data_IF_364306566285
#
_entry.id   IF_364306566285
#
_cell.length_a   1.000
_cell.length_b   1.000
_cell.length_c   1.000
_cell.angle_alpha   90.00
_cell.angle_beta   90.00
_cell.angle_gamma   90.00
#
_symmetry.space_group_name_H-M   'P 1'
#
loop_
_entity.id
_entity.type
_entity.pdbx_description
1 polymer ?
#
# COMPACT_ATOMS: atom_id res chain seq x y z
N UNK A 1 8.65 7.67 -13.64
CA UNK A 1 8.39 6.86 -13.92
C UNK A 1 6.76 6.90 -13.42
N UNK A 2 5.83 6.74 -14.69
CA UNK A 2 3.95 6.39 -13.56
C UNK A 2 4.46 4.81 -13.28
N UNK A 3 4.05 4.78 -12.41
CA UNK A 3 3.73 3.24 -11.39
C UNK A 3 2.09 2.98 -11.20
N UNK A 4 1.39 1.74 -11.54
CA UNK A 4 0.36 1.96 -11.10
C UNK A 4 0.19 1.87 -9.43
N UNK A 5 -0.76 2.45 -8.82
CA UNK A 5 -0.83 2.47 -7.33
C UNK A 5 -2.69 1.77 -7.29
N UNK A 6 -2.52 1.48 -5.72
CA UNK A 6 -4.08 0.22 -5.69
C UNK A 6 -3.77 1.03 -4.01
N UNK A 7 -5.48 1.17 -3.85
CA UNK A 7 -6.09 1.09 -3.05
C UNK A 7 -6.97 0.28 -2.25
N UNK A 8 -7.10 -0.05 -1.81
CA UNK A 8 -7.14 -1.71 -1.09
C UNK A 8 -8.30 -1.98 0.16
N UNK A 9 -9.28 -2.79 0.77
CA UNK A 9 -9.34 -3.00 2.00
C UNK A 9 -9.78 -4.50 1.92
N UNK A 10 -9.63 -5.00 3.20
CA UNK A 10 -9.69 -6.28 3.08
C UNK A 10 -10.65 -6.63 4.60
N UNK A 11 -11.46 -7.39 4.57
CA UNK A 11 -12.25 -7.77 6.14
C UNK A 11 -12.04 -9.40 6.58
N UNK A 12 -11.67 -9.55 8.00
CA UNK A 12 -12.29 -10.99 8.54
C UNK A 12 -13.49 -11.25 8.80
N UNK A 13 -13.90 -11.46 8.28
CA UNK A 13 -15.39 -12.24 7.91
C UNK A 13 -15.46 -13.50 7.06
N UNK A 14 -16.55 -14.12 7.41
CA UNK A 14 -17.16 -15.36 6.47
C UNK A 14 -18.24 -15.01 5.33
N UNK A 15 -18.38 -15.56 4.75
CA UNK A 15 -19.10 -14.94 3.40
C UNK A 15 -18.81 -16.03 2.01
N UNK A 16 -19.93 -15.48 0.52
CA UNK A 16 -19.15 -16.50 0.04
C UNK A 16 -17.76 -16.68 -0.70
N UNK A 17 -17.76 -17.55 -1.36
CA UNK A 17 -16.63 -17.61 -2.24
C UNK A 17 -16.04 -16.63 -3.27
N UNK A 18 -14.85 -16.21 -3.04
CA UNK A 18 -14.34 -14.88 -3.74
C UNK A 18 -12.93 -15.51 -4.77
N UNK A 19 -13.10 -14.31 -6.01
CA UNK A 19 -12.17 -14.43 -6.58
C UNK A 19 -11.67 -12.75 -7.16
N UNK A 20 -10.07 -12.27 -7.08
CA UNK A 20 -10.39 -10.85 -7.14
C UNK A 20 -8.85 -11.14 -8.17
N UNK A 21 -9.00 -9.96 -9.10
CA UNK A 21 -8.12 -10.01 -10.64
C UNK A 21 -7.24 -8.61 -10.73
N UNK A 22 -6.26 -8.08 -11.04
CA UNK A 22 -6.01 -6.77 -10.97
C UNK A 22 -5.05 -6.72 -11.96
N UNK A 23 -4.72 -5.69 -12.85
CA UNK A 23 -3.94 -5.54 -14.25
C UNK A 23 -4.10 -5.89 -15.25
N UNK A 24 -5.95 -6.52 -15.37
CA UNK A 24 -6.66 -6.77 -16.86
C UNK A 24 -6.63 -5.80 -17.82
N UNK A 25 -6.37 -6.15 -18.91
CA UNK A 25 -6.55 -5.44 -19.93
C UNK A 25 -8.13 -5.34 -20.41
N UNK A 26 -8.40 -4.55 -21.11
CA UNK A 26 -9.87 -4.49 -21.51
C UNK A 26 -10.72 -5.63 -22.08
N UNK A 27 -9.86 -6.43 -23.13
CA UNK A 27 -10.01 -7.73 -23.53
C UNK A 27 -9.74 -8.84 -22.40
N UNK A 28 -9.07 -8.67 -21.62
CA UNK A 28 -8.54 -9.93 -20.54
C UNK A 28 -9.73 -9.77 -19.54
N UNK A 29 -10.03 -8.47 -19.41
CA UNK A 29 -11.67 -8.36 -18.34
C UNK A 29 -12.64 -8.92 -19.07
N UNK A 30 -12.50 -8.65 -20.06
CA UNK A 30 -14.34 -8.81 -21.00
C UNK A 30 -14.26 -10.87 -21.15
N UNK A 31 -13.45 -11.55 -21.01
CA UNK A 31 -12.92 -12.63 -21.40
C UNK A 31 -13.48 -13.24 -19.89
N UNK A 32 -12.90 -12.06 -19.12
CA UNK A 32 -13.04 -13.27 -17.28
C UNK A 32 -14.33 -12.95 -17.06
N UNK A 33 -15.23 -11.86 -17.18
CA UNK A 33 -16.08 -11.75 -17.06
C UNK A 33 -17.20 -12.43 -18.42
N UNK A 34 -16.92 -13.09 -18.87
CA UNK A 34 -17.57 -13.86 -20.01
C UNK A 34 -17.99 -15.66 -18.85
N UNK A 35 -16.62 -15.88 -18.87
CA UNK A 35 -16.26 -17.27 -18.29
C UNK A 35 -16.66 -16.89 -16.73
N UNK A 36 -16.34 -16.52 -15.77
CA UNK A 36 -17.22 -16.52 -14.38
C UNK A 36 -18.14 -16.28 -14.61
N UNK A 37 -18.72 -15.27 -15.59
CA UNK A 37 -20.94 -15.19 -15.35
C UNK A 37 -21.34 -16.61 -15.10
N UNK A 38 -21.03 -17.07 -16.47
CA UNK A 38 -20.99 -18.81 -16.90
C UNK A 38 -21.03 -19.72 -15.73
N UNK A 39 -19.95 -19.56 -14.87
CA UNK A 39 -19.17 -20.30 -13.90
C UNK A 39 -20.60 -19.73 -12.33
N UNK A 40 -21.39 -18.58 -12.46
CA UNK A 40 -22.43 -18.27 -11.15
C UNK A 40 -21.77 -17.27 -10.65
N UNK A 41 -20.62 -16.64 -11.07
CA UNK A 41 -19.78 -15.43 -10.18
C UNK A 41 -20.56 -14.16 -10.86
N UNK A 42 -20.75 -13.87 -9.51
CA UNK A 42 -20.96 -12.07 -9.88
C UNK A 42 -20.02 -10.98 -9.48
N UNK A 43 -19.94 -10.20 -10.32
CA UNK A 43 -18.69 -8.99 -10.14
C UNK A 43 -18.86 -7.94 -9.14
N UNK A 44 -18.55 -7.71 -7.90
CA UNK A 44 -19.22 -6.85 -7.08
C UNK A 44 -18.14 -5.78 -6.99
N UNK A 45 -16.88 -5.47 -7.41
CA UNK A 45 -16.12 -4.11 -7.16
C UNK A 45 -15.23 -4.55 -8.85
N UNK A 46 -15.73 -3.29 -9.58
CA UNK A 46 -14.86 -2.73 -10.41
C UNK A 46 -14.22 -1.81 -10.49
N UNK A 47 -13.05 -1.34 -10.66
CA UNK A 47 -11.56 -0.10 -11.01
C UNK A 47 -11.33 -0.34 -11.94
N UNK A 48 -11.56 0.88 -12.83
CA UNK A 48 -10.56 1.31 -14.53
C UNK A 48 -9.69 2.14 -13.82
N UNK A 49 -8.53 1.84 -14.83
CA UNK A 49 -7.31 3.05 -14.65
C UNK A 49 -6.71 2.74 -15.70
N UNK A 50 -5.49 3.91 -15.66
CA UNK A 50 -4.32 3.89 -16.94
C UNK A 50 -3.00 3.59 -16.70
N UNK A 51 -2.36 2.27 -17.22
CA UNK A 51 -0.93 2.85 -16.99
C UNK A 51 -0.58 3.42 -18.68
N UNK A 52 -0.09 4.44 -18.27
CA UNK A 52 0.71 5.17 -20.18
C UNK A 52 -0.68 5.59 -20.62
N UNK A 53 -0.90 5.16 -21.83
CA UNK A 53 -1.98 4.88 -22.74
C UNK A 53 -2.94 4.21 -22.55
N UNK A 54 -2.59 2.92 -21.93
CA UNK A 54 -3.93 1.78 -22.07
C UNK A 54 -4.59 1.90 -20.96
N UNK A 55 -5.80 1.09 -21.28
CA UNK A 55 -6.87 1.20 -19.97
C UNK A 55 -6.03 -0.10 -19.25
N UNK A 56 -6.37 -0.59 -17.82
CA UNK A 56 -6.20 -1.37 -17.11
C UNK A 56 -7.53 -1.68 -15.90
N UNK A 57 -7.82 -2.66 -15.71
CA UNK A 57 -8.83 -3.05 -14.70
C UNK A 57 -8.13 -3.99 -13.63
N UNK A 58 -9.13 -3.76 -11.98
CA UNK A 58 -9.17 -4.50 -11.38
C UNK A 58 -10.54 -4.81 -10.77
N UNK A 59 -10.56 -6.31 -10.30
CA UNK A 59 -12.00 -6.48 -9.91
C UNK A 59 -12.01 -7.54 -8.68
N UNK A 60 -13.33 -7.67 -7.84
CA UNK A 60 -13.42 -8.56 -7.40
C UNK A 60 -14.73 -9.51 -7.48
N UNK A 61 -15.35 -10.59 -7.35
CA UNK A 61 -16.22 -11.08 -7.98
C UNK A 61 -16.48 -11.94 -6.99
N UNK A 62 -17.45 -12.53 -6.24
CA UNK A 62 -18.38 -13.46 -5.26
C UNK A 62 -19.05 -14.36 -6.25
N UNK A 63 -19.01 -15.97 -5.75
CA UNK A 63 -20.31 -16.77 -6.16
C UNK A 63 -21.29 -16.85 -5.19
N UNK A 64 -21.90 -16.32 -5.11
CA UNK A 64 -23.28 -16.00 -4.56
C UNK A 64 -24.33 -16.12 -6.19
N UNK A 65 -25.76 -16.75 -5.49
CA UNK A 65 -27.26 -16.22 -6.23
C UNK A 65 -27.24 -15.31 -5.99
N UNK A 66 -28.11 -14.56 -6.59
CA UNK A 66 -28.83 -13.46 -6.55
C UNK A 66 -29.70 -12.60 -7.56
N UNK A 67 -29.92 -11.21 -7.54
CA UNK A 67 -30.87 -10.80 -8.68
C UNK A 67 -30.20 -10.56 -9.70
N UNK A 68 -31.15 -10.27 -11.03
CA UNK A 68 -30.34 -9.79 -12.15
C UNK A 68 -29.02 -8.29 -11.62
N UNK A 69 -28.43 -8.84 -12.73
CA UNK A 69 -27.19 -7.93 -12.58
C UNK A 69 -26.24 -8.15 -13.75
N UNK A 70 -25.27 -6.79 -13.71
CA UNK A 70 -24.96 -6.32 -14.77
C UNK A 70 -23.25 -5.47 -14.82
N UNK A 71 -22.59 -5.81 -15.65
CA UNK A 71 -21.23 -4.88 -15.82
C UNK A 71 -20.67 -4.37 -16.80
N UNK A 72 -20.27 -3.32 -17.44
CA UNK A 72 -19.47 -2.52 -18.41
C UNK A 72 -18.63 -2.20 -17.98
N UNK A 73 -17.44 -1.58 -19.10
CA UNK A 73 -16.52 -1.06 -18.78
C UNK A 73 -15.88 -0.28 -20.17
N UNK A 74 -14.97 0.52 -20.33
CA UNK A 74 -14.49 1.35 -21.26
C UNK A 74 -15.71 2.44 -21.88
N UNK A 75 -16.53 2.71 -21.39
CA UNK A 75 -17.86 3.33 -21.51
C UNK A 75 -17.05 5.10 -21.85
N UNK A 76 -17.57 5.79 -22.89
CA UNK A 76 -17.78 7.17 -22.94
C UNK A 76 -18.80 7.39 -21.66
N UNK A 77 -18.58 8.99 -21.28
CA UNK A 77 -19.85 9.70 -20.66
C UNK A 77 -21.04 9.64 -21.45
N UNK A 78 -21.44 9.71 -22.58
CA UNK A 78 -22.58 9.30 -23.26
C UNK A 78 -23.11 7.57 -23.17
N UNK A 79 -22.50 6.56 -23.24
CA UNK A 79 -22.12 5.52 -23.56
C UNK A 79 -22.32 5.05 -21.93
N UNK A 80 -22.11 5.59 -20.93
CA UNK A 80 -22.43 5.61 -19.81
C UNK A 80 -23.97 6.29 -19.27
N UNK A 81 -23.97 7.05 -19.53
CA UNK A 81 -25.40 7.72 -18.96
C UNK A 81 -26.50 6.97 -20.23
N UNK A 82 -26.28 6.90 -21.13
CA UNK A 82 -27.03 5.87 -22.13
C UNK A 82 -27.57 4.35 -21.25
N UNK A 83 -26.36 3.56 -20.73
CA UNK A 83 -26.42 2.41 -20.40
C UNK A 83 -26.81 2.33 -18.68
N UNK A 84 -26.91 3.09 -18.47
CA UNK A 84 -27.43 3.90 -16.88
C UNK A 84 -28.88 3.94 -16.84
N UNK A 85 -29.20 4.72 -18.04
CA UNK A 85 -30.16 5.10 -18.07
C UNK A 85 -31.82 3.25 -18.12
N UNK A 86 -31.06 2.48 -19.14
CA UNK A 86 -31.51 1.78 -19.20
C UNK A 86 -31.71 0.74 -18.34
N UNK A 87 -30.54 0.79 -17.42
CA UNK A 87 -30.90 -0.34 -16.14
C UNK A 87 -31.34 0.49 -15.24
N UNK A 88 -31.74 1.95 -15.01
CA UNK A 88 -32.67 1.75 -14.05
C UNK A 88 -33.86 1.27 -14.72
N UNK A 89 -34.29 1.72 -15.85
CA UNK A 89 -35.30 1.32 -16.36
C UNK A 89 -35.81 -0.24 -16.33
N UNK A 90 -34.86 -1.10 -15.93
CA UNK A 90 -34.83 -1.88 -15.77
C UNK A 90 -34.78 -2.72 -14.78
N UNK A 91 -34.76 -1.66 -13.49
CA UNK A 91 -35.40 -1.67 -11.97
C UNK A 91 -33.82 -1.86 -11.21
N UNK A 92 -32.85 -1.75 -11.81
CA UNK A 92 -31.24 -1.89 -11.50
C UNK A 92 -30.61 -0.50 -10.76
N UNK A 93 -29.78 -0.87 -9.81
CA UNK A 93 -29.40 0.29 -8.90
C UNK A 93 -27.56 0.12 -9.01
N UNK A 94 -27.07 0.85 -8.65
CA UNK A 94 -24.97 0.74 -9.14
C UNK A 94 -24.48 -0.03 -7.51
N UNK A 95 -24.11 -1.05 -7.89
CA UNK A 95 -23.27 -1.48 -7.26
C UNK A 95 -21.75 -1.14 -7.03
N UNK A 96 -21.34 -0.69 -7.97
CA UNK A 96 -19.68 -0.26 -8.16
C UNK A 96 -19.86 0.39 -9.41
N UNK A 97 -19.01 1.56 -9.05
CA UNK A 97 -19.23 3.07 -10.46
C UNK A 97 -17.72 3.42 -10.19
N UNK A 98 -16.54 3.46 -11.40
CA UNK A 98 -15.54 3.80 -11.05
C UNK A 98 -15.49 4.95 -12.50
N UNK A 99 -14.81 5.79 -12.66
CA UNK A 99 -14.30 6.87 -13.12
C UNK A 99 -12.91 6.78 -13.32
N UNK A 100 -12.08 6.76 -14.25
CA UNK A 100 -10.74 7.03 -14.97
C UNK A 100 -10.56 7.84 -15.91
N UNK A 101 -9.43 7.77 -16.26
CA UNK A 101 -8.98 8.21 -17.77
C UNK A 101 -7.90 7.72 -18.70
N UNK A 102 -7.66 7.43 -19.84
CA UNK A 102 -7.14 7.02 -20.65
C UNK A 102 -6.55 8.19 -21.94
N UNK A 103 -4.99 8.04 -21.65
CA UNK A 103 -4.95 9.36 -22.57
C UNK A 103 -5.44 10.40 -22.32
N UNK A 104 -5.74 11.09 -21.40
CA UNK A 104 -6.63 12.16 -20.75
C UNK A 104 -8.04 11.86 -21.49
N UNK A 105 -8.44 11.34 -21.76
CA UNK A 105 -10.00 11.52 -22.26
C UNK A 105 -11.12 10.42 -21.26
N UNK A 106 -11.71 10.65 -20.50
CA UNK A 106 -12.60 10.02 -19.56
C UNK A 106 -13.62 8.86 -20.12
N UNK A 107 -13.11 7.71 -19.05
CA UNK A 107 -13.97 6.40 -19.44
C UNK A 107 -14.19 6.15 -18.14
N UNK A 108 -15.50 5.55 -18.41
CA UNK A 108 -16.48 4.93 -17.02
C UNK A 108 -16.45 3.19 -17.26
N UNK A 109 -16.69 2.78 -15.89
CA UNK A 109 -17.28 1.40 -15.62
C UNK A 109 -18.10 1.11 -14.54
N UNK A 110 -19.16 0.78 -14.55
CA UNK A 110 -20.28 0.29 -13.62
C UNK A 110 -20.53 -1.38 -13.97
N UNK A 111 -21.27 -1.56 -12.39
CA UNK A 111 -21.34 -2.71 -12.21
C UNK A 111 -22.81 -2.40 -11.41
N UNK A 112 -24.31 -2.82 -11.58
CA UNK A 112 -25.67 -2.62 -11.60
C UNK A 112 -26.16 -3.95 -10.94
N UNK A 113 -27.16 -4.15 -10.44
CA UNK A 113 -27.97 -4.85 -9.65
C UNK A 113 -29.75 -4.59 -9.43
N UNK A 114 -30.68 -5.20 -10.05
CA UNK A 114 -31.91 -5.77 -9.53
C UNK A 114 -32.13 -5.32 -8.19
N UNK A 115 -32.99 -4.51 -7.76
CA UNK A 115 -33.45 -4.64 -6.26
C UNK A 115 -33.13 -3.63 -5.12
N UNK A 116 -33.43 -3.63 -4.13
CA UNK A 116 -33.19 -2.37 -3.08
C UNK A 116 -34.63 -1.27 -3.43
N UNK A 117 -34.91 -0.86 -2.35
CA UNK A 117 -36.11 0.05 -2.24
C UNK A 117 -35.90 1.72 -1.85
N UNK A 118 -34.62 2.10 -1.27
CA UNK A 118 -34.67 3.28 -1.03
C UNK A 118 -34.18 4.45 -2.93
N UNK A 119 -34.25 5.56 -2.12
CA UNK A 119 -34.10 6.50 -3.48
C UNK A 119 -32.72 6.47 -3.55
N UNK A 120 -32.02 6.48 -5.13
CA UNK A 120 -30.16 6.69 -4.84
C UNK A 120 -30.10 7.82 -6.06
N UNK A 121 -29.17 8.07 -6.26
CA UNK A 121 -28.59 8.91 -7.17
C UNK A 121 -26.99 8.83 -7.47
N UNK A 122 -26.74 9.17 -8.67
CA UNK A 122 -25.37 9.10 -8.90
C UNK A 122 -25.32 10.44 -10.33
N UNK A 123 -23.99 10.38 -9.83
CA UNK A 123 -22.83 11.90 -10.67
C UNK A 123 -21.37 11.31 -11.28
N UNK A 124 -21.23 11.86 -12.40
CA UNK A 124 -19.83 11.71 -12.61
C UNK A 124 -19.54 12.70 -13.05
N UNK A 125 -18.14 13.07 -14.18
CA UNK A 125 -17.43 14.49 -14.33
C UNK A 125 -17.86 15.80 -13.52
N UNK A 126 -17.98 15.44 -12.29
CA UNK A 126 -18.26 16.73 -11.08
C UNK A 126 -16.45 17.24 -10.83
N UNK A 127 -16.20 18.74 -11.04
CA UNK A 127 -14.54 18.89 -10.28
C UNK A 127 -14.98 18.92 -8.73
N UNK A 128 -13.80 19.37 -7.85
CA UNK A 128 -14.61 19.28 -6.80
C UNK A 128 -14.97 20.09 -5.75
N UNK A 129 -15.42 21.47 -6.29
CA UNK A 129 -16.52 22.30 -5.73
C UNK A 129 -17.72 21.68 -6.09
N UNK A 130 -18.11 20.96 -7.36
CA UNK A 130 -19.41 20.78 -7.72
C UNK A 130 -19.78 19.43 -7.03
N UNK A 131 -18.97 18.31 -6.83
CA UNK A 131 -18.92 17.16 -5.80
C UNK A 131 -18.97 17.69 -4.21
N UNK A 132 -18.42 18.81 -3.57
CA UNK A 132 -18.91 18.96 -2.46
C UNK A 132 -20.19 19.74 -2.50
N UNK A 133 -21.10 20.58 -3.17
CA UNK A 133 -22.05 20.46 -3.38
C UNK A 133 -23.14 20.19 -3.74
N UNK A 134 -22.63 18.85 -4.14
CA UNK A 134 -23.92 17.81 -4.66
C UNK A 134 -23.91 16.83 -3.34
N UNK A 135 -22.32 16.83 -2.53
CA UNK A 135 -22.40 15.99 -1.40
C UNK A 135 -22.93 16.32 -0.17
N UNK A 136 -23.37 18.18 -0.20
CA UNK A 136 -24.02 18.43 0.60
C UNK A 136 -25.19 18.32 0.53
N UNK A 137 -25.66 18.81 -0.58
CA UNK A 137 -27.12 18.56 -0.78
C UNK A 137 -27.63 17.36 -0.53
N UNK A 138 -27.01 16.05 -1.08
CA UNK A 138 -27.95 14.89 -1.13
C UNK A 138 -27.34 14.32 0.70
N UNK A 139 -27.08 14.87 1.18
CA UNK A 139 -26.53 14.34 2.66
C UNK A 139 -27.88 15.29 3.21
N UNK A 140 -27.98 16.43 3.34
CA UNK A 140 -29.31 17.41 3.75
C UNK A 140 -30.74 16.75 3.53
N UNK A 141 -30.71 16.13 2.62
CA UNK A 141 -32.32 15.13 1.77
C UNK A 141 -31.39 13.71 2.62
N UNK A 142 -31.02 13.37 3.36
CA UNK A 142 -30.70 12.03 3.79
C UNK A 142 -30.53 10.69 3.05
N UNK A 143 -29.95 11.24 2.41
CA UNK A 143 -28.92 10.59 1.65
C UNK A 143 -27.30 10.17 1.87
N UNK A 144 -26.73 8.76 2.16
CA UNK A 144 -25.78 9.19 2.08
C UNK A 144 -24.59 8.31 1.39
N UNK A 145 -23.65 8.53 1.56
CA UNK A 145 -22.50 8.51 -0.22
C UNK A 145 -22.16 7.07 0.10
N UNK A 146 -22.27 6.20 -1.36
CA UNK A 146 -22.34 4.85 -1.02
C UNK A 146 -20.81 4.16 -1.79
N UNK A 147 -20.33 5.02 -2.78
CA UNK A 147 -19.09 5.09 -3.37
C UNK A 147 -18.84 6.17 -4.19
N UNK A 148 -17.30 6.46 -3.61
CA UNK A 148 -16.85 7.71 -4.27
C UNK A 148 -15.35 7.24 -5.35
N UNK A 149 -15.33 7.78 -6.60
CA UNK A 149 -13.92 7.37 -7.67
C UNK A 149 -13.53 8.88 -7.59
N UNK A 150 -12.40 9.51 -7.50
CA UNK A 150 -11.40 10.09 -8.35
C UNK A 150 -10.70 10.06 -9.08
N UNK A 151 -10.45 10.75 -10.22
CA UNK A 151 -9.75 10.72 -11.66
C UNK A 151 -9.36 12.03 -11.96
N UNK A 152 -8.54 12.06 -13.09
CA UNK A 152 -8.21 13.21 -13.68
C UNK A 152 -8.28 13.51 -15.21
N UNK A 153 -8.55 14.66 -15.62
CA UNK A 153 -8.48 14.80 -16.98
C UNK A 153 -8.35 16.16 -17.31
N UNK A 154 -8.02 16.72 -18.17
CA UNK A 154 -7.02 18.07 -18.50
C UNK A 154 -6.21 18.27 -17.34
N UNK A 155 -5.50 17.26 -16.42
CA UNK A 155 -4.67 18.22 -15.50
C UNK A 155 -5.74 18.55 -14.23
N UNK A 156 -6.99 18.11 -14.08
CA UNK A 156 -7.58 18.89 -12.69
C UNK A 156 -8.50 16.61 -12.37
N UNK A 157 -8.82 17.81 -11.23
CA UNK A 157 -9.47 16.42 -10.09
C UNK A 157 -10.82 16.40 -10.67
N UNK A 158 -11.34 15.24 -10.95
CA UNK A 158 -12.65 14.97 -11.11
C UNK A 158 -13.28 13.81 -10.66
N UNK A 159 -14.57 13.90 -10.48
CA UNK A 159 -14.99 13.22 -9.30
C UNK A 159 -16.36 11.88 -9.93
N UNK A 160 -16.51 10.65 -9.32
CA UNK A 160 -17.85 9.92 -9.62
C UNK A 160 -18.24 9.56 -8.48
N UNK A 161 -19.31 9.68 -8.28
CA UNK A 161 -20.42 9.20 -6.78
C UNK A 161 -21.49 8.66 -6.60
N UNK A 162 -22.02 8.28 -5.79
CA UNK A 162 -23.25 7.45 -6.09
C UNK A 162 -23.83 7.51 -3.87
N UNK A 163 -24.94 8.22 -3.96
CA UNK A 163 -25.58 8.33 -2.90
C UNK A 163 -26.97 7.21 -2.47
N UNK A 164 -27.33 6.71 -1.56
CA UNK A 164 -28.11 6.20 -1.40
C UNK A 164 -28.94 6.37 -0.35
N UNK A 165 -30.53 6.86 -0.08
CA UNK A 165 -31.32 6.91 0.99
C UNK A 165 -31.70 5.38 1.88
N UNK A 166 -30.98 5.39 2.57
CA UNK A 166 -30.56 4.26 3.30
C UNK A 166 -30.14 4.77 4.87
N UNK A 167 -30.44 3.43 5.86
CA UNK A 167 -30.16 3.45 7.11
C UNK A 167 -28.36 3.36 7.25
N UNK A 168 -27.57 2.80 7.67
CA UNK A 168 -26.87 2.11 8.49
C UNK A 168 -25.44 2.79 9.25
N UNK A 169 -24.32 2.10 9.28
CA UNK A 169 -23.05 2.13 10.51
C UNK A 169 -23.16 4.26 10.33
N UNK A 170 -22.66 4.28 11.21
CA UNK A 170 -22.02 6.31 11.48
C UNK A 170 -21.09 5.43 9.70
N UNK A 171 -20.26 7.07 9.03
CA UNK A 171 -19.79 7.28 8.12
C UNK A 171 -19.27 8.68 8.07
N UNK A 172 -17.94 8.25 7.50
CA UNK A 172 -16.77 9.45 6.91
C UNK A 172 -16.22 9.46 5.43
N UNK A 173 -17.04 10.93 5.07
CA UNK A 173 -15.73 10.28 3.65
C UNK A 173 -15.12 11.96 3.62
N UNK A 174 -14.30 12.28 2.59
CA UNK A 174 -13.16 13.04 2.32
C UNK A 174 -12.49 12.88 0.69
N UNK A 175 -12.41 14.12 0.36
CA UNK A 175 -12.08 14.28 -1.30
C UNK A 175 -10.73 15.73 -1.26
N UNK A 176 -10.24 15.66 -2.00
CA UNK A 176 -9.06 16.37 -2.37
C UNK A 176 -7.81 16.86 -1.25
N UNK A 177 -7.95 15.19 -0.50
CA UNK A 177 -6.74 14.62 0.28
C UNK A 177 -5.77 15.12 -0.41
N UNK A 178 -4.57 15.47 0.48
CA UNK A 178 -3.07 15.03 -0.01
C UNK A 178 -2.80 14.37 0.48
N UNK A 179 -1.61 13.06 0.10
CA UNK A 179 -0.86 11.51 0.60
C UNK A 179 -1.04 11.95 2.11
N UNK A 180 -0.59 12.67 3.12
CA UNK A 180 -0.15 12.61 4.77
C UNK A 180 -1.20 12.95 5.13
N UNK A 181 -2.34 13.94 4.61
CA UNK A 181 -3.68 14.20 4.59
C UNK A 181 -4.41 13.28 4.93
N UNK A 182 -5.13 12.12 3.94
CA UNK A 182 -5.00 11.25 3.23
C UNK A 182 -4.73 10.20 4.83
N UNK A 183 -3.42 9.97 4.35
CA UNK A 183 -2.75 8.77 5.50
C UNK A 183 -3.67 9.04 7.19
N UNK A 184 -2.65 10.47 7.21
CA UNK A 184 -3.45 10.52 8.68
C UNK A 184 -4.70 10.40 8.91
N UNK A 185 -5.52 10.46 8.25
CA UNK A 185 -7.29 10.43 8.53
C UNK A 185 -7.71 9.20 8.33
N UNK A 186 -6.83 8.28 7.23
CA UNK A 186 -6.66 6.81 7.67
C UNK A 186 -6.97 6.11 8.81
N UNK A 187 -5.37 6.42 9.17
CA UNK A 187 -4.66 6.00 10.57
C UNK A 187 -5.55 6.33 11.54
N UNK A 188 -6.48 8.04 11.77
CA UNK A 188 -6.97 8.00 12.70
C UNK A 188 -8.32 7.90 12.71
N UNK A 189 -9.42 6.80 11.30
CA UNK A 189 -10.71 6.82 11.37
C UNK A 189 -10.10 4.91 11.97
N UNK A 190 -9.00 4.66 11.51
CA UNK A 190 -9.31 3.05 11.91
C UNK A 190 -8.84 2.83 12.90
N UNK A 191 -7.79 3.97 13.62
CA UNK A 191 -8.02 3.32 15.37
C UNK A 191 -9.57 3.42 16.70
N UNK A 192 -10.42 4.51 15.61
CA UNK A 192 -11.60 4.82 15.37
C UNK A 192 -12.82 3.33 15.68
N UNK A 193 -12.68 2.47 14.79
CA UNK A 193 -12.95 1.32 13.91
C UNK A 193 -14.12 1.52 12.73
N UNK A 194 -13.02 2.31 11.87
CA UNK A 194 -13.39 2.68 10.92
C UNK A 194 -12.98 2.27 9.62
N UNK A 195 -13.70 1.48 8.71
CA UNK A 195 -13.05 1.08 7.50
C UNK A 195 -12.89 1.48 6.35
N UNK A 196 -12.17 1.44 5.34
CA UNK A 196 -12.22 2.24 4.07
C UNK A 196 -12.70 1.28 3.06
N UNK A 197 -14.22 1.97 2.90
CA UNK A 197 -14.91 0.65 1.55
C UNK A 197 -14.76 1.87 0.37
N UNK A 198 -14.42 2.60 -0.12
CA UNK A 198 -15.23 3.03 -1.38
C UNK A 198 -13.59 4.25 -1.11
N UNK A 199 -13.13 4.24 -2.69
CA UNK A 199 -12.32 5.45 -2.78
C UNK A 199 -11.26 5.56 -4.13
N UNK A 200 -10.20 6.33 -4.46
CA UNK A 200 -9.54 6.13 -5.63
C UNK A 200 -8.74 7.85 -5.19
N UNK A 201 -7.46 7.70 -6.08
CA UNK A 201 -6.73 8.68 -6.35
C UNK A 201 -6.26 9.23 -7.57
N UNK A 202 -5.80 10.17 -8.09
CA UNK A 202 -5.50 10.82 -9.16
C UNK A 202 -4.38 12.00 -9.01
N UNK A 203 -3.79 12.14 -10.13
CA UNK A 203 -2.87 13.61 -9.88
C UNK A 203 -3.69 14.53 -10.58
N UNK A 204 -3.71 15.25 -10.40
CA UNK A 204 -4.33 16.56 -10.54
C UNK A 204 -3.31 17.69 -10.30
N UNK A 205 -2.77 18.73 -11.45
CA UNK A 205 -2.34 20.03 -11.12
C UNK A 205 -0.86 19.55 -10.83
N UNK A 206 -0.33 18.25 -11.53
CA UNK A 206 0.83 17.97 -10.54
C UNK A 206 1.03 17.06 -9.24
N UNK A 207 0.23 17.43 -8.51
CA UNK A 207 -0.05 16.83 -7.05
C UNK A 207 -1.37 15.87 -7.16
N UNK A 208 -0.57 14.65 -6.42
CA UNK A 208 -1.50 13.72 -6.13
C UNK A 208 -3.28 14.26 -5.14
N UNK A 209 -4.06 13.54 -5.42
CA UNK A 209 -5.59 14.16 -4.69
C UNK A 209 -6.29 12.91 -4.68
N UNK A 210 -6.40 12.50 -3.30
CA UNK A 210 -7.04 11.22 -2.92
C UNK A 210 -8.78 11.89 -2.62
N UNK A 211 -9.54 10.64 -2.18
CA UNK A 211 -10.97 10.45 -2.20
C UNK A 211 -11.38 9.09 -0.71
N UNK A 212 -11.92 9.28 -0.32
CA UNK A 212 -12.32 7.86 0.30
C UNK A 212 -13.80 8.22 0.95
N UNK A 213 -14.18 7.11 1.23
CA UNK A 213 -15.70 6.61 2.20
C UNK A 213 -15.19 5.92 3.58
N UNK A 214 -15.25 5.95 4.68
CA UNK A 214 -14.93 5.43 5.33
C UNK A 214 -16.29 5.10 6.52
N UNK A 215 -16.68 3.70 6.80
CA UNK A 215 -17.81 3.33 7.63
C UNK A 215 -17.31 2.69 8.74
N UNK A 216 -18.05 2.56 10.00
CA UNK A 216 -17.62 2.42 10.98
C UNK A 216 -18.26 0.71 11.20
N UNK A 217 -16.89 -0.18 11.38
CA UNK A 217 -17.62 -1.72 11.37
C UNK A 217 -17.12 -2.03 12.38
N UNK A 218 -17.89 -3.63 13.16
CA UNK A 218 -17.56 -4.23 14.28
C UNK A 218 -16.35 -5.41 14.09
N UNK A 219 -15.90 -5.24 12.64
CA UNK A 219 -15.10 -6.46 12.32
C UNK A 219 -14.05 -6.01 12.16
N UNK A 220 -12.89 -6.93 12.01
CA UNK A 220 -11.35 -6.27 11.85
C UNK A 220 -11.11 -6.37 10.55
N UNK A 221 -10.50 -5.07 10.50
CA UNK A 221 -10.55 -4.75 8.64
C UNK A 221 -8.42 -4.53 8.47
N UNK A 222 -8.16 -4.66 7.46
CA UNK A 222 -7.15 -3.85 6.65
C UNK A 222 -7.64 -3.29 5.87
N UNK A 223 -7.26 -1.92 5.55
CA UNK A 223 -6.93 -0.97 4.65
C UNK A 223 -5.71 -0.45 4.66
N UNK A 224 -5.68 -0.25 3.57
CA UNK A 224 -4.00 0.12 2.58
C UNK A 224 -4.47 1.03 0.98
N UNK A 225 -3.38 1.85 1.08
CA UNK A 225 -3.29 2.83 0.41
C UNK A 225 -2.06 3.46 -0.36
N UNK A 226 -1.49 3.77 -1.69
CA UNK A 226 -0.44 3.78 -1.89
C UNK A 226 0.59 2.38 -2.64
N UNK A 227 -0.26 1.53 -2.82
CA UNK A 227 0.52 0.00 -2.97
C UNK A 227 0.70 0.38 -4.38
N UNK A 228 1.97 0.20 -5.05
CA UNK A 228 2.46 -0.28 -5.99
C UNK A 228 1.66 -1.89 -6.25
N UNK A 229 1.69 -1.89 -7.48
CA UNK A 229 0.84 -3.15 -8.31
C UNK A 229 1.57 -4.24 -7.59
N UNK A 230 3.14 -4.75 -6.97
CA UNK A 230 3.79 -5.69 -6.52
C UNK A 230 3.30 -5.81 -4.80
N UNK A 231 3.79 -4.25 -4.30
CA UNK A 231 3.61 -4.34 -2.89
C UNK A 231 2.25 -4.39 -2.66
N UNK A 232 0.84 -4.38 -3.58
CA UNK A 232 -0.24 -4.84 -3.74
C UNK A 232 -0.50 -6.52 -3.67
N UNK A 233 -0.01 -6.84 -4.69
CA UNK A 233 0.01 -8.55 -5.07
C UNK A 233 0.65 -9.41 -3.05
N UNK A 234 1.33 -8.40 -2.78
CA UNK A 234 2.07 -9.04 -1.38
C UNK A 234 0.75 -9.07 -0.65
N UNK A 235 0.87 -8.36 -0.44
CA UNK A 235 -0.28 -7.40 0.32
C UNK A 235 -1.38 -8.65 0.37
N UNK A 236 -2.01 -8.54 -0.66
CA UNK A 236 -3.11 -9.56 -0.88
C UNK A 236 -2.70 -10.88 -0.87
N UNK A 237 -1.67 -11.44 -1.12
CA UNK A 237 -1.65 -12.72 -0.54
C UNK A 237 -1.23 -13.27 0.44
N UNK A 238 -0.15 -11.89 1.26
CA UNK A 238 -0.41 -11.97 3.03
C UNK A 238 -1.72 -12.15 4.23
N UNK A 239 -2.46 -10.92 3.41
CA UNK A 239 -3.90 -10.95 4.04
C UNK A 239 -5.08 -12.12 3.61
N UNK A 240 -4.76 -12.50 2.44
CA UNK A 240 -5.45 -13.36 2.04
C UNK A 240 -5.37 -15.21 3.03
N UNK A 241 -3.80 -15.49 2.71
CA UNK A 241 -3.25 -16.42 4.33
C UNK A 241 -3.56 -16.12 5.99
N UNK A 242 -4.12 -15.18 5.65
CA UNK A 242 -4.41 -14.84 7.16
C UNK A 242 -5.61 -14.60 7.56
N UNK A 243 -6.54 -15.36 6.61
CA UNK A 243 -7.99 -15.49 6.51
C UNK A 243 -8.57 -14.05 6.22
N UNK A 244 -8.11 -13.55 5.39
CA UNK A 244 -9.07 -11.92 5.27
C UNK A 244 -9.31 -12.26 3.88
N UNK A 245 -10.17 -11.42 3.10
CA UNK A 245 -10.67 -11.39 2.15
C UNK A 245 -10.89 -10.00 1.34
N UNK A 246 -10.52 -9.47 0.43
CA UNK A 246 -10.81 -8.73 -0.33
C UNK A 246 -12.59 -8.22 -0.13
N UNK A 247 -12.55 -6.59 -0.37
CA UNK A 247 -13.82 -5.87 -0.41
C UNK A 247 -13.86 -4.55 -0.84
N UNK A 248 -12.89 -3.93 -1.03
CA UNK A 248 -12.77 -2.80 -2.23
C UNK A 248 -11.14 -3.07 -2.79
N UNK A 249 -11.37 -2.47 -3.82
CA UNK A 249 -9.95 -1.97 -4.75
C UNK A 249 -10.34 -0.87 -5.39
N UNK A 250 -9.13 -0.48 -5.66
CA UNK A 250 -9.34 0.72 -6.92
C UNK A 250 -7.77 0.99 -7.37
N UNK A 251 -7.55 1.39 -8.60
CA UNK A 251 -6.41 1.59 -9.19
C UNK A 251 -6.31 2.49 -9.78
N UNK A 252 -4.98 3.38 -9.98
CA UNK A 252 -4.57 4.60 -10.38
C UNK A 252 -3.80 4.72 -11.11
N UNK A 253 -3.32 5.64 -12.01
CA UNK A 253 -2.35 6.14 -12.71
C UNK A 253 -1.65 7.23 -11.19
N UNK A 254 -0.47 7.26 -11.16
CA UNK A 254 -0.03 8.02 -10.46
C UNK A 254 1.70 8.75 -10.62
N UNK A 255 2.05 9.53 -10.96
CA UNK A 255 3.69 9.88 -11.03
C UNK A 255 4.01 10.19 -9.75
N UNK A 256 5.03 9.31 -9.21
CA UNK A 256 5.50 9.94 -7.91
C UNK A 256 5.23 11.13 -7.07
N UNK A 257 5.18 10.77 -5.91
CA UNK A 257 5.55 10.73 -4.80
C UNK A 257 4.68 9.73 -3.68
N UNK A 258 5.11 8.45 -3.28
CA UNK A 258 4.84 7.64 -2.58
C UNK A 258 5.39 6.94 -1.88
N UNK A 259 4.93 7.45 -0.27
CA UNK A 259 5.21 6.45 0.97
C UNK A 259 5.35 5.04 0.47
N UNK A 260 6.26 4.18 0.82
CA UNK A 260 6.50 2.76 1.08
C UNK A 260 6.81 2.53 2.18
N UNK A 261 6.41 1.92 3.21
CA UNK A 261 7.05 1.33 3.84
C UNK A 261 6.79 -0.14 4.19
N UNK A 262 7.98 -0.84 4.01
CA UNK A 262 8.22 -2.57 3.71
C UNK A 262 7.62 -2.66 4.65
N UNK A 263 7.38 -2.38 6.17
CA UNK A 263 7.19 -2.93 7.69
C UNK A 263 7.97 -3.75 8.33
N UNK A 264 9.62 -3.64 7.98
CA UNK A 264 10.85 -4.25 8.19
C UNK A 264 10.76 -3.94 9.96
N UNK A 265 11.18 -5.36 10.26
CA UNK A 265 11.38 -5.25 11.96
C UNK A 265 12.76 -5.64 12.03
N UNK A 266 13.21 -4.90 12.43
CA UNK A 266 14.77 -4.74 12.75
C UNK A 266 15.04 -5.11 13.94
N UNK A 267 16.33 -5.87 14.43
CA UNK A 267 16.62 -6.97 15.52
C UNK A 267 17.19 -5.88 16.58
N UNK A 268 17.39 -5.57 17.96
CA UNK A 268 18.06 -4.62 18.56
C UNK A 268 19.63 -5.46 18.21
N UNK A 269 20.75 -4.96 18.62
CA UNK A 269 22.15 -5.39 18.31
C UNK A 269 22.27 -5.68 20.01
N UNK A 270 22.67 -7.23 20.13
CA UNK A 270 23.05 -7.61 21.89
C UNK A 270 24.24 -7.30 22.36
N UNK A 271 24.89 -6.17 21.48
CA UNK A 271 26.44 -6.37 21.80
C UNK A 271 26.92 -4.73 21.24
N UNK A 272 27.63 -4.19 21.80
CA UNK A 272 28.02 -3.34 21.21
C UNK A 272 28.32 -2.87 19.47
N UNK A 273 29.57 -4.09 19.34
CA UNK A 273 29.97 -4.24 17.98
C UNK A 273 29.08 -4.78 17.00
N UNK A 274 27.62 -5.40 17.55
CA UNK A 274 27.12 -6.53 16.63
C UNK A 274 25.82 -5.64 15.85
N UNK A 275 26.15 -4.51 15.23
CA UNK A 275 24.73 -3.85 14.59
C UNK A 275 25.18 -4.71 12.93
N UNK A 276 26.24 -5.15 12.48
CA UNK A 276 26.45 -6.03 11.49
C UNK A 276 25.47 -7.74 11.91
N UNK A 277 25.81 -7.93 12.86
CA UNK A 277 24.80 -9.38 13.26
C UNK A 277 22.99 -9.27 12.92
N UNK A 278 22.88 -7.77 14.05
CA UNK A 278 21.50 -7.97 13.78
C UNK A 278 20.32 -7.03 12.78
N UNK A 279 21.44 -6.00 11.78
CA UNK A 279 20.57 -6.06 10.15
C UNK A 279 20.61 -7.15 9.60
N UNK A 280 22.23 -8.04 9.70
CA UNK A 280 21.84 -9.80 8.53
C UNK A 280 20.75 -10.43 8.71
N UNK A 281 20.95 -10.84 10.62
CA UNK A 281 19.71 -11.59 10.41
C UNK A 281 18.23 -10.95 9.95
N UNK A 282 17.90 -9.17 10.66
CA UNK A 282 17.09 -9.05 10.04
C UNK A 282 16.49 -9.21 8.86
N UNK A 283 17.05 -9.01 7.92
CA UNK A 283 17.50 -9.05 6.71
C UNK A 283 16.80 -10.31 5.95
N UNK A 284 17.52 -11.05 6.62
CA UNK A 284 17.43 -12.64 6.24
C UNK A 284 15.91 -13.03 6.78
N UNK A 285 15.65 -12.84 8.34
CA UNK A 285 14.00 -13.44 8.29
C UNK A 285 13.28 -12.31 7.87
N UNK A 286 13.04 -10.79 7.13
CA UNK A 286 11.73 -10.12 6.59
C UNK A 286 12.12 -11.15 4.46
N UNK A 287 13.38 -11.88 4.36
CA UNK A 287 12.87 -12.61 3.39
C UNK A 287 12.64 -14.22 3.27
N UNK A 288 12.99 -14.48 4.39
CA UNK A 288 12.84 -15.88 5.21
C UNK A 288 12.14 -15.78 6.55
N UNK A 289 10.87 -15.63 6.74
CA UNK A 289 10.00 -15.77 8.26
C UNK A 289 10.40 -16.74 8.88
N UNK A 290 10.81 -17.93 8.64
CA UNK A 290 11.01 -19.14 9.41
C UNK A 290 12.58 -19.43 10.11
N UNK A 291 13.34 -18.75 9.40
CA UNK A 291 14.86 -17.99 9.82
C UNK A 291 15.02 -18.21 11.53
N UNK A 292 15.79 -19.17 11.64
CA UNK A 292 16.05 -19.45 12.98
C UNK A 292 17.15 -19.07 13.48
N UNK A 293 17.89 -18.64 13.01
CA UNK A 293 19.42 -17.95 13.24
C UNK A 293 19.64 -16.95 13.88
N UNK A 294 20.07 -16.85 15.05
CA UNK A 294 20.32 -15.56 16.06
C UNK A 294 21.37 -14.99 16.19
N UNK A 295 21.55 -13.63 16.53
CA UNK A 295 22.87 -12.71 15.98
C UNK A 295 24.24 -13.77 16.98
N UNK A 296 24.12 -14.63 18.21
CA UNK A 296 25.11 -14.93 18.55
C UNK A 296 25.57 -16.09 17.92
N UNK A 297 24.48 -16.53 17.49
CA UNK A 297 24.94 -17.80 16.73
C UNK A 297 25.98 -17.91 15.05
N UNK A 298 25.08 -16.38 14.63
CA UNK A 298 26.12 -15.79 13.61
C UNK A 298 27.60 -15.29 13.77
N UNK A 299 27.32 -14.77 15.11
CA UNK A 299 29.30 -14.38 15.36
C UNK A 299 29.83 -15.31 15.53
N UNK A 300 29.75 -16.64 16.36
CA UNK A 300 30.08 -17.59 16.06
C UNK A 300 30.73 -18.30 14.99
N UNK A 301 30.16 -18.51 14.52
CA UNK A 301 30.33 -18.47 12.65
C UNK A 301 31.20 -17.87 12.50
N UNK A 302 30.97 -16.65 12.09
CA UNK A 302 31.97 -15.50 11.63
C UNK A 302 33.33 -15.02 12.48
N UNK A 303 33.69 -16.18 13.76
CA UNK A 303 34.93 -15.85 14.19
C UNK A 303 35.36 -17.41 14.51
N UNK A 304 34.53 -18.21 14.03
CA UNK A 304 35.31 -19.93 14.19
C UNK A 304 34.89 -20.10 15.48
N UNK A 305 34.13 -19.93 16.02
CA UNK A 305 33.81 -20.04 17.73
C UNK A 305 32.48 -20.79 17.52
N UNK A 306 32.33 -20.97 19.30
CA UNK A 306 31.00 -21.83 19.63
C UNK A 306 30.59 -21.33 21.04
N UNK A 307 31.51 -20.53 21.80
CA UNK A 307 31.24 -20.10 23.18
C UNK A 307 30.68 -18.30 22.93
N UNK A 308 30.42 -17.72 21.96
CA UNK A 308 29.98 -16.52 22.15
C UNK A 308 28.61 -15.91 22.42
N UNK A 309 27.89 -17.14 22.75
CA UNK A 309 26.50 -17.24 23.16
C UNK A 309 26.02 -17.63 24.78
N UNK A 310 27.21 -18.04 25.49
CA UNK A 310 27.11 -18.06 26.60
C UNK A 310 26.54 -16.75 27.84
N UNK A 311 26.11 -16.51 28.94
CA UNK A 311 26.41 -15.87 29.46
C UNK A 311 27.37 -15.75 30.81
N UNK A 312 28.11 -14.29 30.58
CA UNK A 312 29.41 -14.50 31.59
C UNK A 312 30.36 -13.48 31.42
N UNK A 313 31.79 -13.17 31.96
CA UNK A 313 32.55 -12.17 31.60
C UNK A 313 33.67 -13.03 30.06
N UNK A 314 33.26 -14.23 30.03
CA UNK A 314 33.46 -14.77 28.76
C UNK A 314 32.62 -14.81 27.37
N UNK A 315 31.95 -13.92 27.39
CA UNK A 315 31.43 -12.92 26.30
C UNK A 315 32.48 -12.33 26.37
N UNK A 316 34.16 -12.69 25.87
CA UNK A 316 34.98 -11.69 25.94
C UNK A 316 35.10 -10.13 25.00
N UNK A 317 34.51 -9.24 25.82
CA UNK A 317 34.78 -8.11 25.19
C UNK A 317 35.26 -7.42 23.85
N UNK A 318 36.56 -8.67 24.16
CA UNK A 318 37.44 -8.59 23.02
C UNK A 318 37.00 -9.37 21.30
N UNK A 319 36.86 -10.63 21.95
CA UNK A 319 36.69 -12.00 21.08
C UNK A 319 35.51 -11.92 20.43
N UNK A 320 34.27 -11.48 20.93
CA UNK A 320 32.99 -11.90 20.36
C UNK A 320 32.67 -10.28 19.48
N UNK A 321 32.78 -9.51 20.51
CA UNK A 321 32.51 -8.40 20.45
C UNK A 321 33.16 -7.66 19.62
N UNK A 322 33.61 -7.74 17.93
CA UNK A 322 34.23 -7.07 17.30
C UNK A 322 32.90 -6.67 16.05
N UNK A 323 33.63 -5.61 15.39
CA UNK A 323 33.20 -5.25 13.90
C UNK A 323 32.97 -6.75 13.23
N UNK A 324 31.72 -6.51 11.90
CA UNK A 324 32.67 -7.18 10.88
C UNK A 324 32.08 -6.18 9.60
N UNK A 325 31.86 -6.96 8.62
CA UNK A 325 31.63 -6.53 7.34
C UNK A 325 30.55 -6.91 6.73
N UNK A 326 29.43 -6.09 7.25
CA UNK A 326 28.06 -6.43 7.34
C UNK A 326 27.85 -6.82 5.70
N UNK A 327 28.54 -6.34 4.35
CA UNK A 327 28.03 -6.98 3.62
C UNK A 327 28.64 -8.33 2.55
N UNK A 328 29.78 -8.34 3.37
CA UNK A 328 30.10 -9.79 3.15
C UNK A 328 29.34 -10.81 3.99
N UNK A 329 28.79 -10.44 4.97
CA UNK A 329 28.08 -11.22 5.70
C UNK A 329 26.39 -11.78 5.24
N UNK A 330 25.81 -10.35 4.64
CA UNK A 330 24.48 -10.32 3.76
C UNK A 330 24.84 -11.56 2.56
N UNK A 331 26.29 -11.39 1.89
CA UNK A 331 26.34 -12.09 0.72
C UNK A 331 26.50 -14.01 1.19
N UNK A 332 26.88 -14.00 2.03
CA UNK A 332 27.01 -15.17 2.78
C UNK A 332 26.06 -15.86 2.92
N UNK A 333 24.65 -14.99 3.53
CA UNK A 333 23.72 -15.17 3.71
C UNK A 333 22.84 -15.08 2.68
N UNK A 334 23.35 -15.02 1.42
CA UNK A 334 22.57 -14.70 -0.11
C UNK A 334 21.75 -14.09 -0.17
N UNK A 335 21.86 -12.61 0.93
CA UNK A 335 21.19 -11.67 0.71
C UNK A 335 21.19 -10.49 0.28
N UNK A 336 23.02 -10.27 -0.21
CA UNK A 336 23.51 -9.60 -1.15
C UNK A 336 22.79 -9.27 -2.67
N UNK A 337 22.31 -8.70 -3.05
CA UNK A 337 22.86 -8.02 -4.82
C UNK A 337 23.85 -7.55 -5.25
N UNK A 338 23.96 -6.42 -4.41
CA UNK A 338 25.23 -5.48 -4.87
C UNK A 338 25.64 -4.28 -3.98
N UNK A 339 26.84 -4.31 -3.21
CA UNK A 339 27.18 -2.94 -2.54
C UNK A 339 27.98 -2.02 -3.24
N UNK A 340 27.09 -0.82 -3.21
CA UNK A 340 27.81 0.54 -3.44
C UNK A 340 28.54 1.50 -2.66
N UNK A 341 29.63 1.94 -2.59
CA UNK A 341 30.61 2.83 -1.54
C UNK A 341 30.36 3.90 -1.81
N UNK A 342 29.33 4.19 -1.72
CA UNK A 342 28.57 5.92 -1.40
C UNK A 342 27.18 5.63 -1.35
N UNK A 343 26.26 6.75 -0.68
CA UNK A 343 25.10 6.97 -0.41
C UNK A 343 24.47 7.24 -2.44
N UNK A 344 23.28 6.39 -2.02
CA UNK A 344 22.60 6.25 -3.44
C UNK A 344 21.70 7.65 -3.36
N UNK A 345 21.11 7.81 -4.59
CA UNK A 345 19.95 8.92 -4.77
C UNK A 345 18.52 8.74 -4.50
N UNK A 346 17.90 9.43 -3.93
CA UNK A 346 16.68 9.22 -2.99
C UNK A 346 15.56 8.87 -3.88
N UNK A 347 15.85 8.61 -5.52
CA UNK A 347 14.71 8.34 -6.54
C UNK A 347 15.45 6.55 -6.83
N UNK A 348 16.66 5.84 -6.19
CA UNK A 348 17.47 4.91 -6.57
C UNK A 348 16.88 3.89 -4.69
N UNK A 349 16.81 4.55 -3.62
CA UNK A 349 15.88 3.99 -2.50
C UNK A 349 15.11 3.76 -3.09
N UNK A 350 13.92 4.61 -3.38
CA UNK A 350 12.69 4.62 -3.44
C UNK A 350 12.38 3.60 -4.55
N UNK A 351 13.07 3.71 -5.29
CA UNK A 351 13.37 2.12 -6.33
C UNK A 351 13.45 0.50 -5.85
N UNK A 352 14.08 0.88 -4.49
CA UNK A 352 14.15 -1.06 -4.20
C UNK A 352 12.93 -0.90 -2.82
N UNK A 353 12.84 0.33 -2.59
CA UNK A 353 11.98 0.33 -1.68
C UNK A 353 10.60 -0.04 -2.14
N UNK A 354 10.10 0.02 -3.54
CA UNK A 354 8.69 0.26 -4.38
C UNK A 354 8.81 -1.57 -5.00
N UNK A 355 9.83 -1.92 -4.47
CA UNK A 355 10.34 -3.73 -5.09
C UNK A 355 10.31 -4.50 -3.79
N UNK A 356 9.88 -4.27 -2.63
CA UNK A 356 9.81 -4.75 -1.40
C UNK A 356 11.09 -5.20 -1.27
N UNK A 357 12.60 -4.57 -1.45
CA UNK A 357 14.35 -4.61 -1.11
C UNK A 357 14.45 -3.61 -0.07
N UNK A 358 14.75 -4.02 1.20
CA UNK A 358 15.27 -2.66 1.99
C UNK A 358 16.69 -2.88 1.46
N UNK A 359 16.99 -1.28 2.00
CA UNK A 359 18.58 -1.31 1.57
C UNK A 359 18.80 -1.34 2.99
N UNK A 360 20.35 -2.17 2.93
CA UNK A 360 21.16 -2.17 3.74
C UNK A 360 22.32 -0.70 3.82
N UNK A 361 22.33 -0.04 4.92
CA UNK A 361 22.99 1.66 4.74
C UNK A 361 24.00 1.13 6.06
N UNK A 362 25.77 1.56 5.27
CA UNK A 362 26.87 1.59 6.19
C UNK A 362 27.19 2.86 6.77
N UNK A 363 26.78 3.52 7.83
CA UNK A 363 27.22 4.84 8.59
C UNK A 363 28.43 4.77 8.60
N UNK A 364 29.13 6.30 8.77
CA UNK A 364 30.83 6.40 9.01
C UNK A 364 30.36 7.66 10.53
N UNK A 365 30.88 7.72 11.72
CA UNK A 365 30.47 8.54 12.65
C UNK A 365 32.01 9.36 12.23
N UNK A 366 31.70 10.92 12.83
CA UNK A 366 33.05 11.67 12.82
C UNK A 366 33.80 11.62 14.22
N UNK A 367 33.73 10.59 15.06
CA UNK A 367 34.37 10.65 16.18
C UNK A 367 35.10 8.89 15.77
N UNK A 368 35.08 7.99 14.18
CA UNK A 368 35.40 6.89 13.76
C UNK A 368 34.28 5.61 14.61
N UNK A 369 35.19 4.90 13.59
CA UNK A 369 33.72 3.57 13.59
C UNK A 369 33.04 3.76 12.64
N UNK A 370 32.20 2.72 12.68
CA UNK A 370 31.01 2.56 11.67
C UNK A 370 29.92 1.93 11.80
N UNK A 371 28.44 1.95 11.68
CA UNK A 371 27.34 1.44 11.79
C UNK A 371 26.35 0.85 10.81
N UNK A 372 25.99 -0.29 10.98
CA UNK A 372 24.72 -0.89 10.10
C UNK A 372 23.35 -0.51 10.50
N UNK A 373 22.67 0.14 9.57
CA UNK A 373 20.96 0.53 9.60
C UNK A 373 20.46 -0.20 8.11
N UNK A 374 19.36 0.08 8.04
CA UNK A 374 18.41 -0.03 7.13
C UNK A 374 17.66 0.50 6.86
N UNK A 375 17.10 1.01 5.43
CA UNK A 375 16.55 1.79 4.73
C UNK A 375 15.17 1.10 4.56
N UNK A 376 13.95 1.30 5.26
CA UNK A 376 12.88 0.48 4.95
C UNK A 376 11.60 0.76 4.33
N UNK A 377 11.75 2.34 4.00
CA UNK A 377 10.80 2.89 3.55
C UNK A 377 11.28 4.35 2.84
N UNK A 378 10.35 5.16 2.18
CA UNK A 378 10.60 6.10 1.86
C UNK A 378 9.46 7.41 2.25
N UNK A 379 9.06 8.27 2.17
CA UNK A 379 7.89 8.91 2.43
C UNK A 379 8.19 10.37 1.72
N UNK A 380 7.43 10.76 1.80
CA UNK A 380 6.84 12.48 0.62
C UNK A 380 7.59 13.58 1.53
N UNK A 381 8.28 14.46 0.47
CA UNK A 381 9.33 15.44 1.08
C UNK A 381 10.73 14.83 1.17
N UNK A 382 11.08 13.45 0.57
CA UNK A 382 12.47 13.27 0.30
C UNK A 382 12.84 12.65 2.27
N UNK A 383 12.05 11.72 2.74
CA UNK A 383 12.32 11.51 3.89
C UNK A 383 12.49 9.23 3.72
N UNK A 384 13.07 9.31 4.47
CA UNK A 384 13.73 8.06 4.75
C UNK A 384 13.28 6.87 6.13
N UNK A 385 12.50 5.90 6.13
CA UNK A 385 12.11 5.35 6.93
C UNK A 385 13.57 4.52 7.41
N UNK A 386 13.96 4.89 8.68
CA UNK A 386 15.18 3.61 8.91
C UNK A 386 14.77 3.34 10.35
N UNK A 387 15.26 1.91 10.30
CA UNK A 387 15.52 0.81 10.74
C UNK A 387 17.13 0.78 11.92
N UNK A 388 17.30 1.39 13.14
CA UNK A 388 18.57 1.17 13.53
C UNK A 388 18.52 0.00 14.49
N UNK A 389 19.46 -0.38 14.89
CA UNK A 389 20.02 -1.39 15.86
C UNK A 389 20.53 -1.18 16.92
N UNK A 390 20.69 -0.37 17.04
CA UNK A 390 21.91 0.34 17.91
C UNK A 390 21.24 0.80 19.89
N UNK A 391 19.70 1.11 19.59
CA UNK A 391 18.93 1.53 20.36
C UNK A 391 17.70 0.64 20.44
N UNK A 392 17.05 0.87 22.00
CA UNK A 392 16.40 -0.07 22.25
C UNK A 392 14.85 0.40 21.47
N UNK A 393 14.07 -0.31 20.54
CA UNK A 393 12.40 -0.08 20.49
C UNK A 393 11.86 0.58 22.09
N UNK A 394 10.62 1.88 21.99
CA UNK A 394 9.78 2.01 23.27
C UNK A 394 9.07 1.03 23.67
N UNK A 395 8.53 -0.08 22.07
CA UNK A 395 7.67 -1.08 22.02
C UNK A 395 7.86 -2.45 22.64
N UNK A 396 9.38 -2.30 22.11
CA UNK A 396 9.81 -4.23 22.68
C UNK A 396 11.50 -3.82 22.60
N UNK A 397 11.99 -4.04 23.44
CA UNK A 397 13.26 -3.75 24.26
C UNK A 397 14.16 -4.98 23.12
N UNK A 398 13.61 -5.77 22.72
CA UNK A 398 14.57 -6.75 22.10
C UNK A 398 14.57 -6.48 20.27
N UNK A 399 13.55 -5.48 20.53
CA UNK A 399 13.91 -4.91 18.72
C UNK A 399 14.45 -3.18 18.81
N UNK A 400 15.40 -2.83 17.78
CA UNK A 400 15.69 -1.94 17.30
C UNK A 400 14.49 -1.00 16.90
N UNK A 401 15.39 0.82 17.13
CA UNK A 401 14.32 1.81 16.37
C UNK A 401 14.02 2.10 15.11
N UNK A 402 12.68 2.43 14.91
CA UNK A 402 12.17 3.02 13.50
C UNK A 402 12.20 4.48 13.48
N UNK A 403 12.96 4.95 12.93
CA UNK A 403 12.28 6.46 13.02
C UNK A 403 12.25 7.20 11.62
N UNK A 404 11.53 8.07 11.05
CA UNK A 404 11.63 8.76 10.18
C UNK A 404 12.65 9.89 9.65
N UNK A 405 14.22 10.52 8.65
CA UNK A 405 14.74 10.56 8.30
C UNK A 405 14.56 11.47 7.28
N UNK A 406 14.92 12.88 7.48
CA UNK A 406 15.33 13.53 6.24
C UNK A 406 16.73 12.93 5.31
N UNK A 407 16.31 13.09 3.97
CA UNK A 407 17.08 12.05 3.19
C UNK A 407 18.50 13.04 3.04
N UNK A 408 18.54 14.23 3.12
CA UNK A 408 19.89 15.01 3.08
C UNK A 408 20.81 14.77 4.64
N UNK A 409 19.62 14.98 5.79
CA UNK A 409 20.24 14.80 6.72
C UNK A 409 21.16 13.42 6.86
N UNK A 410 20.35 12.35 6.40
CA UNK A 410 20.51 10.79 6.32
C UNK A 410 22.07 10.91 5.80
N UNK A 411 22.42 11.56 4.79
CA UNK A 411 23.47 11.17 3.66
C UNK A 411 24.80 12.14 4.93
N UNK A 412 24.41 13.47 5.59
CA UNK A 412 25.39 13.83 5.79
C UNK A 412 25.89 13.77 7.50
N UNK A 413 24.45 13.77 8.47
CA UNK A 413 24.62 14.17 9.48
C UNK A 413 23.27 13.10 10.71
N UNK A 414 23.54 12.22 9.97
CA UNK A 414 22.76 10.89 10.57
C UNK A 414 22.77 10.67 12.25
N UNK A 415 21.89 11.20 13.29
CA UNK A 415 21.87 10.94 14.61
C UNK A 415 23.16 11.99 14.93
N UNK A 416 23.62 13.23 13.89
CA UNK A 416 24.03 14.65 14.84
C UNK A 416 25.68 14.68 14.18
N UNK A 417 26.34 13.47 13.75
CA UNK A 417 27.53 13.11 13.55
C UNK A 417 28.00 11.70 12.21
N UNK A 418 27.06 11.40 11.81
CA UNK A 418 27.27 10.06 10.96
C UNK A 418 27.07 10.55 9.89
N UNK A 419 27.85 9.98 8.86
CA UNK A 419 27.65 10.17 7.29
C UNK A 419 27.66 9.09 6.56
N UNK A 420 26.54 9.04 5.38
CA UNK A 420 25.91 7.50 4.94
C UNK A 420 27.41 7.31 3.45
N UNK A 421 28.07 6.23 3.58
CA UNK A 421 28.88 5.71 2.88
C UNK A 421 28.99 4.70 2.44
N UNK A 422 27.62 4.14 1.95
CA UNK A 422 28.01 2.84 1.55
C UNK A 422 26.04 2.15 1.56
N UNK A 423 25.87 1.72 0.35
CA UNK A 423 24.44 1.08 0.24
C UNK A 423 24.73 -0.24 -0.32
N UNK A 424 24.01 -1.71 0.28
CA UNK A 424 23.94 -2.54 -0.14
C UNK A 424 22.44 -2.85 -0.71
N UNK A 425 22.79 -3.23 -2.01
CA UNK A 425 21.06 -3.52 -2.48
C UNK A 425 21.00 -5.02 -1.92
N UNK A 426 19.63 -5.80 -1.18
CA UNK A 426 19.84 -6.68 -0.71
C UNK A 426 18.73 -7.13 -1.99
N UNK A 427 18.56 -8.32 -1.89
CA UNK A 427 17.72 -9.42 -2.49
C UNK A 427 17.24 -10.78 -1.55
N UNK A 428 15.88 -11.10 -2.46
CA UNK A 428 14.73 -12.38 -1.65
C UNK A 428 15.78 -13.67 -1.19
#
# INVERSE_FOLDING_TARGET
MALDLFMASFEKTGGPEWTARHGLTSAGLQTLFDDLSKKGWRQVCLSGYSTGTEARYATIWHKLAGPAWGARHGLTSAQYQTQVNAWVKAGMRPKSLSGYAVGNTERFAAVFEAGGSGDWVARHGLDGAQYQAAFNDFVGKGFRLRGVSTYSTGGEARYMAWWEKSAGPAWVARHGLRESAFRSAHASLAAQGYDLVSGGSCIAGGVDSYAGLWEKRAQASVGNHGMTGGAYQATFDRLVAEGFRPVFVAGARAVLPVDVNLRFRIQRQQQSQWCWSAVSNSVRRYYQPAATLTQCTLVNSRRNRTDCCMPGPGADGDRCNKPDDTAGVLDDLGHLQQMQNNSVSFADLRGQMAAGRPAFMRIAWSGGGKHAIVAAGVEDGDFVIVCDPGSSSAADPAQGTTTVVAYDTLRTAYNGSGSWIGTGYTKA
#
